data_IF_701661847322
#
_entry.id   IF_701661847322
#
_cell.length_a   1.000
_cell.length_b   1.000
_cell.length_c   1.000
_cell.angle_alpha   90.00
_cell.angle_beta   90.00
_cell.angle_gamma   90.00
#
_symmetry.space_group_name_H-M   'P 1'
#
loop_
_entity.id
_entity.type
_entity.pdbx_description
1 polymer ?
#
# COMPACT_ATOMS: atom_id res chain seq x y z
N UNK A 1 -5.98 8.94 33.70
CA UNK A 1 -6.08 7.44 33.91
C UNK A 1 -5.66 7.29 32.61
N UNK A 2 -5.16 5.92 32.67
CA UNK A 2 -4.17 5.27 32.05
C UNK A 2 -5.16 4.76 30.53
N UNK A 3 -5.17 4.77 29.62
CA UNK A 3 -6.41 4.39 28.85
C UNK A 3 -5.99 2.76 28.76
N UNK A 4 -6.70 1.55 28.79
CA UNK A 4 -6.67 0.12 28.76
C UNK A 4 -6.32 0.09 27.21
N UNK A 5 -5.31 0.13 26.51
CA UNK A 5 -5.51 0.27 25.30
C UNK A 5 -5.43 -1.61 24.66
N UNK A 6 -6.04 -2.31 25.64
CA UNK A 6 -6.31 -3.78 24.84
C UNK A 6 -7.29 -4.17 24.53
N UNK A 7 -6.74 -4.77 23.03
CA UNK A 7 -7.59 -5.17 21.92
C UNK A 7 -7.97 -6.63 22.05
N UNK A 8 -9.08 -7.15 21.44
CA UNK A 8 -9.47 -8.64 21.31
C UNK A 8 -9.71 -8.67 19.28
N UNK A 9 -8.89 -9.27 18.95
CA UNK A 9 -8.88 -9.70 17.63
C UNK A 9 -9.07 -11.25 17.10
N UNK A 10 -9.54 -11.60 16.32
CA UNK A 10 -9.55 -13.17 15.59
C UNK A 10 -8.19 -12.67 14.81
N UNK A 11 -7.64 -14.08 15.24
CA UNK A 11 -6.58 -14.88 14.92
C UNK A 11 -6.84 -15.57 13.75
N UNK A 12 -6.73 -15.57 12.78
CA UNK A 12 -7.07 -16.07 10.90
C UNK A 12 -5.70 -16.43 11.14
N UNK A 13 -5.15 -17.68 9.93
CA UNK A 13 -4.10 -18.61 9.63
C UNK A 13 -2.77 -18.13 9.99
N UNK A 14 -2.66 -17.28 9.24
CA UNK A 14 -1.11 -15.92 9.29
C UNK A 14 -0.65 -15.42 10.76
N UNK A 15 -1.83 -15.12 11.46
CA UNK A 15 -1.66 -14.73 12.53
C UNK A 15 -1.63 -16.04 13.71
N UNK A 16 -2.11 -17.33 13.53
CA UNK A 16 -1.77 -18.43 14.50
C UNK A 16 -0.23 -18.75 14.10
N UNK A 17 0.06 -18.80 13.05
CA UNK A 17 1.30 -19.35 12.58
C UNK A 17 2.10 -17.98 13.38
N UNK A 18 1.90 -16.81 13.04
CA UNK A 18 3.03 -16.11 13.92
C UNK A 18 3.30 -16.08 15.13
N UNK A 19 2.04 -16.79 15.82
CA UNK A 19 1.99 -16.61 17.42
C UNK A 19 2.32 -18.53 17.34
N UNK A 20 2.91 -19.44 16.50
CA UNK A 20 2.91 -20.74 17.14
C UNK A 20 4.15 -20.44 17.94
N UNK A 21 4.13 -21.37 19.02
CA UNK A 21 4.96 -21.84 20.30
C UNK A 21 5.94 -20.60 20.52
N UNK A 22 4.99 -19.01 20.67
CA UNK A 22 5.58 -18.17 21.49
C UNK A 22 4.63 -17.79 22.44
N UNK A 23 4.95 -18.14 23.66
CA UNK A 23 4.39 -17.52 25.18
C UNK A 23 3.88 -16.13 25.35
N UNK A 24 4.69 -15.18 24.46
CA UNK A 24 4.68 -13.74 25.08
C UNK A 24 3.68 -13.16 23.59
N UNK A 25 2.66 -13.42 23.26
CA UNK A 25 1.68 -13.32 22.47
C UNK A 25 1.63 -11.80 21.67
N UNK A 26 1.30 -11.01 22.73
CA UNK A 26 1.27 -9.00 22.50
C UNK A 26 2.88 -8.78 22.11
N UNK A 27 3.90 -9.16 22.70
CA UNK A 27 5.18 -8.71 22.25
C UNK A 27 5.69 -8.92 20.44
N UNK A 28 5.10 -10.74 20.97
CA UNK A 28 5.35 -10.91 19.02
C UNK A 28 4.32 -10.16 18.34
N UNK A 29 2.88 -10.37 18.02
CA UNK A 29 2.74 -9.56 17.41
C UNK A 29 2.91 -8.16 17.06
N UNK A 30 3.33 -6.90 18.29
CA UNK A 30 4.17 -5.64 18.46
C UNK A 30 5.42 -6.15 17.80
N UNK A 31 6.39 -6.91 17.55
CA UNK A 31 7.53 -7.39 17.19
C UNK A 31 6.93 -7.64 15.37
N UNK A 32 6.30 -8.47 15.01
CA UNK A 32 5.83 -8.30 14.03
C UNK A 32 5.24 -6.86 13.22
N UNK A 33 4.72 -6.03 13.92
CA UNK A 33 3.80 -4.88 13.59
C UNK A 33 5.45 -3.74 12.94
N UNK A 34 6.07 -3.94 13.88
CA UNK A 34 7.10 -3.15 13.90
C UNK A 34 7.77 -3.78 12.73
N UNK A 35 8.67 -4.78 12.14
CA UNK A 35 9.20 -5.18 11.59
C UNK A 35 8.44 -4.56 9.80
N UNK A 36 6.86 -5.21 9.83
CA UNK A 36 6.30 -4.74 8.79
C UNK A 36 6.15 -3.66 8.21
N UNK A 37 6.66 -2.89 8.90
CA UNK A 37 6.10 -0.93 9.21
C UNK A 37 7.50 -0.62 8.80
N UNK A 38 8.87 -1.06 9.21
CA UNK A 38 10.17 -1.38 8.50
C UNK A 38 9.97 -1.47 7.24
N UNK A 39 9.59 -2.46 6.65
CA UNK A 39 9.67 -3.14 5.18
C UNK A 39 8.65 -2.15 4.25
N UNK A 40 7.20 -1.67 5.01
CA UNK A 40 7.26 -0.44 3.98
C UNK A 40 7.76 0.86 4.05
N UNK A 41 8.03 1.76 5.29
CA UNK A 41 8.96 2.90 5.11
C UNK A 41 9.93 2.60 4.15
N UNK A 42 10.82 1.48 4.06
CA UNK A 42 11.88 1.10 3.53
C UNK A 42 11.87 1.06 2.21
N UNK A 43 10.92 0.40 1.70
CA UNK A 43 10.56 -0.49 0.47
C UNK A 43 10.05 0.41 -0.31
N UNK A 44 9.09 1.47 0.12
CA UNK A 44 8.37 2.43 -0.55
C UNK A 44 8.83 2.93 -1.55
N UNK A 45 8.13 2.95 -3.07
CA UNK A 45 8.88 3.23 -3.83
C UNK A 45 8.28 4.98 -4.08
N UNK A 46 9.60 5.65 -4.57
CA UNK A 46 9.70 7.03 -4.99
C UNK A 46 9.22 6.81 -6.48
N UNK A 47 7.42 7.54 -6.22
CA UNK A 47 6.70 8.02 -7.45
C UNK A 47 6.37 9.76 -7.63
N UNK A 48 6.27 10.17 -8.95
CA UNK A 48 5.27 11.83 -8.66
C UNK A 48 3.78 11.13 -8.13
N UNK A 49 3.18 12.46 -7.57
CA UNK A 49 1.53 12.76 -7.60
C UNK A 49 0.83 11.85 -8.31
N UNK A 50 1.16 12.49 -9.87
CA UNK A 50 0.59 11.84 -10.73
C UNK A 50 -0.08 10.35 -10.77
N UNK A 51 1.71 9.43 -10.58
CA UNK A 51 1.75 8.55 -10.08
C UNK A 51 0.58 7.62 -9.73
N UNK A 52 1.39 8.09 -8.38
CA UNK A 52 0.14 7.66 -7.46
C UNK A 52 -1.29 7.77 -7.28
N UNK A 53 -1.83 8.67 -7.95
CA UNK A 53 -3.19 9.36 -8.08
C UNK A 53 -3.23 7.65 -9.01
N UNK A 54 -2.95 7.52 -10.50
CA UNK A 54 -3.18 6.94 -11.43
C UNK A 54 -3.17 5.13 -10.32
N UNK A 55 -2.08 4.95 -9.87
CA UNK A 55 -2.48 3.90 -8.75
C UNK A 55 -3.84 3.63 -8.17
N UNK A 56 -3.76 4.92 -6.89
CA UNK A 56 -4.84 4.77 -6.27
C UNK A 56 -6.24 4.53 -6.96
N UNK A 57 -6.55 5.48 -8.42
CA UNK A 57 -7.83 5.23 -8.93
C UNK A 57 -7.77 3.98 -9.52
N UNK A 58 -7.03 3.38 -9.92
CA UNK A 58 -6.74 2.06 -10.72
C UNK A 58 -7.47 0.68 -9.66
N UNK A 59 -7.09 1.05 -8.58
CA UNK A 59 -6.68 -0.01 -7.63
C UNK A 59 -8.20 0.16 -6.50
N UNK A 60 -9.06 1.08 -6.97
CA UNK A 60 -10.08 1.61 -6.59
C UNK A 60 -11.55 0.39 -6.64
N UNK A 61 -11.46 -0.30 -5.50
CA UNK A 61 -12.22 -1.25 -5.36
C UNK A 61 -11.32 -2.82 -5.72
N UNK A 62 -9.92 -2.72 -6.10
CA UNK A 62 -9.46 -3.73 -5.85
C UNK A 62 -9.12 -4.49 -5.27
N UNK A 63 -9.16 -5.64 -4.96
CA UNK A 63 -8.94 -6.85 -3.78
C UNK A 63 -7.85 -6.85 -3.26
N UNK A 64 -6.95 -6.51 -3.07
CA UNK A 64 -5.89 -6.76 -2.54
C UNK A 64 -5.80 -8.06 -1.29
N UNK A 65 -6.41 -8.14 -1.08
CA UNK A 65 -6.40 -9.80 0.09
C UNK A 65 -6.56 -10.64 -0.09
N UNK A 66 -5.81 -11.51 0.03
CA UNK A 66 -5.84 -13.01 -0.15
C UNK A 66 -4.94 -14.07 -0.20
N UNK A 67 -5.53 -15.57 -0.63
CA UNK A 67 -4.06 -16.46 -0.37
C UNK A 67 -2.68 -15.86 -1.18
N UNK A 68 -1.75 -15.71 -0.40
CA UNK A 68 -0.34 -15.93 -1.04
C UNK A 68 -0.12 -14.47 -1.31
N UNK A 69 -0.57 -13.09 -1.27
CA UNK A 69 -0.71 -11.99 -1.67
C UNK A 69 -0.85 -11.98 -3.06
N UNK A 70 -1.60 -12.81 -3.70
CA UNK A 70 -1.51 -12.74 -4.98
C UNK A 70 -2.18 -11.33 -5.93
N UNK A 71 -3.27 -10.84 -4.83
CA UNK A 71 -3.93 -9.72 -5.42
C UNK A 71 -2.62 -8.35 -5.32
N UNK A 72 -1.99 -8.26 -4.52
CA UNK A 72 -0.73 -7.08 -4.36
C UNK A 72 0.27 -7.66 -5.67
N UNK A 73 0.42 -8.75 -5.73
CA UNK A 73 1.50 -9.07 -6.87
C UNK A 73 0.71 -8.96 -8.53
N UNK A 74 -0.76 -8.86 -8.81
CA UNK A 74 -1.20 -8.54 -9.53
C UNK A 74 -1.81 -7.43 -9.93
N UNK A 75 -1.33 -6.36 -9.06
CA UNK A 75 -2.16 -4.83 -8.96
C UNK A 75 -1.57 -4.63 -9.87
N UNK A 76 -0.38 -4.56 -10.60
CA UNK A 76 0.19 -4.40 -12.39
C UNK A 76 -0.54 -4.14 -13.12
N UNK A 77 -1.49 -5.11 -13.53
CA UNK A 77 -2.17 -5.99 -14.05
C UNK A 77 -3.38 -5.10 -14.27
N UNK A 78 -4.31 -4.59 -13.04
CA UNK A 78 -5.02 -3.78 -13.01
C UNK A 78 -4.90 -2.23 -13.61
N UNK A 79 -3.67 -2.06 -13.54
CA UNK A 79 -3.31 -0.12 -13.73
C UNK A 79 -3.22 -0.62 -15.37
N UNK A 80 -2.52 -1.74 -16.23
CA UNK A 80 -2.32 -1.76 -17.59
C UNK A 80 -3.65 -1.88 -18.32
N UNK A 81 -5.10 -2.70 -17.43
CA UNK A 81 -6.10 -2.91 -17.97
C UNK A 81 -6.43 -1.54 -17.69
N UNK A 82 -7.06 -0.87 -16.72
CA UNK A 82 -7.37 0.82 -16.66
C UNK A 82 -6.96 1.65 -17.51
N UNK A 83 -5.74 1.73 -17.86
CA UNK A 83 -5.27 2.58 -18.95
C UNK A 83 -5.76 2.04 -20.63
N UNK A 84 -5.71 0.60 -21.07
CA UNK A 84 -6.12 0.36 -22.09
C UNK A 84 -7.31 0.81 -22.24
N UNK A 85 -8.41 0.29 -21.19
CA UNK A 85 -9.59 0.29 -21.33
C UNK A 85 -10.41 1.79 -21.03
N UNK A 86 -9.97 2.61 -19.90
CA UNK A 86 -10.35 3.54 -19.36
C UNK A 86 -9.57 4.53 -19.68
N UNK A 87 -8.09 4.66 -20.32
CA UNK A 87 -7.63 6.14 -20.33
C UNK A 87 -6.62 6.86 -19.45
N UNK A 88 -6.67 6.14 -18.47
CA UNK A 88 -5.49 6.12 -16.89
C UNK A 88 -4.52 7.20 -17.43
N UNK A 89 -3.66 7.28 -18.29
CA UNK A 89 -2.83 7.46 -18.73
C UNK A 89 -3.10 9.11 -19.07
N UNK A 90 -3.79 8.92 -20.43
CA UNK A 90 -4.15 10.60 -20.16
C UNK A 90 -4.77 10.93 -19.20
N UNK A 91 -5.82 10.21 -18.15
CA UNK A 91 -6.40 10.93 -17.06
C UNK A 91 -5.24 11.63 -16.06
N UNK A 92 -4.45 11.33 -16.25
CA UNK A 92 -3.33 11.69 -14.99
C UNK A 92 -1.72 11.88 -15.97
N UNK A 93 -2.18 11.95 -17.09
CA UNK A 93 -0.72 12.46 -17.80
C UNK A 93 0.70 11.71 -17.21
N UNK A 94 0.08 10.19 -17.26
CA UNK A 94 1.26 9.30 -16.92
C UNK A 94 1.41 8.14 -18.28
N UNK A 95 2.70 7.76 -18.23
CA UNK A 95 3.11 6.81 -18.90
C UNK A 95 2.16 5.33 -18.18
N UNK A 96 1.08 4.62 -18.67
CA UNK A 96 0.63 3.79 -17.40
C UNK A 96 1.17 2.68 -17.88
N UNK A 97 1.62 2.28 -19.15
CA UNK A 97 2.17 0.95 -19.43
C UNK A 97 3.58 0.48 -18.86
N UNK A 98 4.45 1.76 -18.86
CA UNK A 98 5.58 2.16 -18.48
C UNK A 98 5.37 1.77 -16.60
N UNK A 99 4.38 2.34 -16.23
CA UNK A 99 4.11 2.26 -14.65
C UNK A 99 4.13 1.22 -14.51
N UNK A 100 2.72 0.56 -15.07
CA UNK A 100 2.86 -0.77 -14.45
C UNK A 100 3.74 -2.43 -14.98
N UNK A 101 4.72 -1.93 -15.53
CA UNK A 101 5.73 -2.49 -16.29
C UNK A 101 6.68 -2.53 -14.92
N UNK A 102 7.23 -1.00 -14.44
CA UNK A 102 8.06 -0.70 -13.15
C UNK A 102 7.15 -1.50 -12.33
N UNK A 103 6.09 -1.51 -12.19
CA UNK A 103 5.30 -1.92 -10.82
C UNK A 103 5.31 -3.92 -10.79
N UNK A 104 4.98 -4.57 -11.94
CA UNK A 104 5.33 -5.82 -12.32
C UNK A 104 7.21 -6.41 -11.73
N UNK A 105 7.89 -5.55 -11.73
CA UNK A 105 9.12 -5.53 -11.57
C UNK A 105 9.85 -4.91 -10.60
N UNK A 106 8.60 -4.78 -9.19
CA UNK A 106 9.27 -4.40 -8.55
C UNK A 106 9.52 -5.18 -7.54
N UNK A 107 10.35 -5.24 -5.78
CA UNK A 107 10.21 -5.93 -5.37
C UNK A 107 9.63 -6.29 -5.01
N UNK A 108 9.18 -7.80 -3.92
CA UNK A 108 8.15 -7.84 -3.17
C UNK A 108 7.76 -6.78 -1.50
N UNK A 109 8.92 -6.39 -1.21
CA UNK A 109 8.86 -5.21 -0.15
C UNK A 109 8.00 -4.34 -0.90
N UNK A 110 8.80 -3.59 -2.11
CA UNK A 110 8.25 -2.70 -2.57
C UNK A 110 6.49 -2.84 -3.29
N UNK A 111 6.35 -3.50 -3.45
CA UNK A 111 4.92 -3.81 -3.62
C UNK A 111 4.02 -3.85 -2.65
N UNK A 112 4.70 -4.54 -1.02
CA UNK A 112 3.67 -4.32 -0.42
C UNK A 112 3.64 -2.77 0.17
N UNK A 113 4.70 -2.13 0.19
CA UNK A 113 4.53 -0.76 0.73
C UNK A 113 3.76 -0.36 -0.29
N UNK A 114 3.43 -0.59 -2.17
CA UNK A 114 2.63 0.43 -2.28
C UNK A 114 1.56 0.00 -2.20
N UNK A 115 0.99 -1.43 -1.67
CA UNK A 115 -0.63 -2.01 -1.14
C UNK A 115 -1.16 -1.08 -0.05
N UNK A 116 0.03 -1.26 1.14
CA UNK A 116 -0.04 -0.23 2.32
C UNK A 116 -0.68 1.03 2.36
N UNK A 117 0.54 1.84 1.40
CA UNK A 117 -0.14 3.10 1.03
C UNK A 117 -1.72 3.66 0.40
N UNK A 118 -2.06 2.19 -0.83
CA UNK A 118 -2.99 2.61 -1.45
C UNK A 118 -3.98 2.16 -0.75
N UNK A 119 -4.18 1.41 0.31
CA UNK A 119 -5.25 0.74 1.71
C UNK A 119 -5.25 2.01 2.33
N UNK A 120 -4.20 2.71 2.88
CA UNK A 120 -4.41 4.03 3.51
C UNK A 120 -5.28 5.36 3.15
N UNK A 121 -4.51 5.25 1.25
CA UNK A 121 -5.18 6.58 0.77
C UNK A 121 -6.59 6.41 1.11
N UNK A 122 -7.08 5.33 0.66
CA UNK A 122 -8.93 5.43 0.58
C UNK A 122 -9.42 5.46 2.05
N UNK A 123 -8.86 5.43 3.18
CA UNK A 123 -9.48 5.52 4.30
C UNK A 123 -9.68 6.74 4.74
N UNK A 124 -8.82 7.33 4.27
CA UNK A 124 -9.34 9.38 3.98
C UNK A 124 -10.05 9.69 2.71
N UNK A 125 -11.41 9.28 2.55
CA UNK A 125 -11.90 9.90 0.86
C UNK A 125 -12.23 11.32 0.87
N UNK A 126 -12.30 11.81 2.13
CA UNK A 126 -12.82 13.40 2.71
C UNK A 126 -11.26 14.27 2.02
N UNK A 127 -10.26 13.67 2.13
CA UNK A 127 -8.99 14.42 1.97
C UNK A 127 -8.18 14.74 0.10
N UNK A 128 -8.52 16.13 0.33
CA UNK A 128 -7.68 16.15 -1.19
C UNK A 128 -6.33 14.87 -1.41
N UNK A 129 -6.50 14.59 -2.55
CA UNK A 129 -5.24 14.00 -3.07
C UNK A 129 -3.70 13.90 -2.59
N UNK A 130 -3.76 14.83 -2.86
CA UNK A 130 -1.87 15.05 -1.63
C UNK A 130 -1.89 15.04 -0.61
N UNK A 131 -2.91 15.22 0.65
CA UNK A 131 -3.15 15.01 1.71
C UNK A 131 -3.03 13.74 2.25
N UNK A 132 -4.02 13.20 1.74
CA UNK A 132 -4.24 12.00 1.18
C UNK A 132 -3.16 10.80 1.24
N UNK A 133 -2.35 11.09 0.64
CA UNK A 133 -1.34 10.37 -0.01
C UNK A 133 0.20 10.69 0.92
N UNK A 134 0.31 11.92 1.62
CA UNK A 134 1.01 12.44 2.32
C UNK A 134 0.94 11.71 3.79
N UNK A 135 -0.79 11.65 4.24
CA UNK A 135 -1.11 11.07 5.36
C UNK A 135 -0.71 9.26 5.54
N UNK A 136 -1.18 8.90 4.10
CA UNK A 136 -0.67 7.88 3.87
C UNK A 136 0.37 6.93 3.70
N UNK A 137 1.45 7.97 3.87
CA UNK A 137 2.95 7.68 3.44
C UNK A 137 3.51 7.32 2.47
N UNK A 138 3.57 8.00 1.23
CA UNK A 138 3.47 8.04 0.00
C UNK A 138 4.85 8.56 -0.06
N UNK A 139 5.91 8.24 -1.02
CA UNK A 139 7.03 8.18 -1.40
C UNK A 139 6.81 9.52 -2.46
N UNK A 140 6.43 10.22 -1.88
CA UNK A 140 5.97 11.45 -3.61
C UNK A 140 7.96 11.97 -4.16
N UNK A 141 8.37 12.14 -5.37
CA UNK A 141 9.39 13.00 -5.70
C UNK A 141 8.72 14.09 -6.64
N UNK A 142 9.55 14.75 -6.80
CA UNK A 142 9.27 15.85 -7.43
C UNK A 142 8.84 17.48 -6.99
N UNK A 143 8.33 16.98 -5.89
CA UNK A 143 7.39 17.94 -4.81
C UNK A 143 8.40 19.03 -4.62
N UNK A 144 8.64 20.03 -5.20
CA UNK A 144 9.32 21.16 -4.51
C UNK A 144 8.77 21.51 -2.86
N UNK A 145 9.96 21.72 -1.93
CA UNK A 145 9.61 21.82 -0.89
C UNK A 145 8.75 23.10 -0.79
N UNK A 146 7.84 23.68 0.30
CA UNK A 146 7.31 25.00 -0.14
C UNK A 146 8.55 25.92 0.84
N UNK A 147 8.37 26.95 0.05
CA UNK A 147 9.47 28.03 0.35
C UNK A 147 8.97 29.06 1.67
#
# INVERSE_FOLDING_TARGET
MADDNRITIYAGPPLQQVLAGNEGRSARLNTVAERYLDVVRRDCPGLTEAEWCAICDALNGYWMEGCENIGVRTAWAEIADADRLNGLGEKWGVDAQALAARMRDMTAGAQVALAEVVERFWQRPELPAAEALAQAGASVIGMEAPA
#
